data_IF_234755129339
#
_entry.id   IF_234755129339
#
_cell.length_a   1.000
_cell.length_b   1.000
_cell.length_c   1.000
_cell.angle_alpha   90.00
_cell.angle_beta   90.00
_cell.angle_gamma   90.00
#
_symmetry.space_group_name_H-M   'P 1'
#
loop_
_entity.id
_entity.type
_entity.pdbx_description
1 polymer ?
#
# COMPACT_ATOMS: atom_id res chain seq x y z
N UNK A 1 20.40 -2.37 -0.84
CA UNK A 1 19.05 -3.01 -0.30
C UNK A 1 19.12 -4.37 -1.01
N UNK A 2 18.20 -5.64 -0.25
CA UNK A 2 18.18 -6.93 -0.84
C UNK A 2 17.59 -7.21 -1.78
N UNK A 3 17.89 -7.59 -2.45
CA UNK A 3 17.10 -7.86 -4.53
C UNK A 3 15.65 -8.18 -3.86
N UNK A 4 14.25 -7.25 -4.26
CA UNK A 4 13.55 -7.76 -3.91
C UNK A 4 12.51 -9.20 -4.65
N UNK A 5 11.91 -9.89 -3.98
CA UNK A 5 11.46 -11.08 -4.30
C UNK A 5 10.14 -11.29 -4.14
N UNK A 6 9.23 -12.62 -4.03
CA UNK A 6 8.42 -12.58 -3.35
C UNK A 6 8.14 -12.82 -1.66
N UNK A 7 9.21 -13.16 -1.28
CA UNK A 7 8.92 -13.43 0.14
C UNK A 7 9.53 -12.03 0.79
N UNK A 8 9.59 -11.16 0.22
CA UNK A 8 10.02 -9.92 0.96
C UNK A 8 10.04 -8.47 -0.01
N UNK A 9 8.94 -8.86 -0.96
CA UNK A 9 8.36 -7.86 -1.80
C UNK A 9 7.57 -6.87 -0.56
N UNK A 10 6.99 -7.35 0.51
CA UNK A 10 6.16 -5.93 1.40
C UNK A 10 7.40 -5.00 1.74
N UNK A 11 6.74 -3.44 2.04
CA UNK A 11 7.55 -2.66 2.55
C UNK A 11 6.64 -2.01 3.99
N UNK A 12 7.42 -1.67 4.81
CA UNK A 12 7.12 -0.94 5.58
C UNK A 12 7.57 0.63 6.28
N UNK A 13 7.33 1.39 6.13
CA UNK A 13 8.31 2.73 6.69
C UNK A 13 8.40 2.78 7.98
N UNK A 14 9.02 2.62 8.63
CA UNK A 14 9.50 2.29 9.67
C UNK A 14 8.94 3.38 11.02
N UNK A 15 9.67 4.87 10.72
CA UNK A 15 8.78 5.75 11.46
C UNK A 15 7.04 6.02 11.68
N UNK A 16 6.61 5.52 10.25
CA UNK A 16 4.95 5.64 10.48
C UNK A 16 4.36 4.34 11.48
N UNK A 17 4.97 3.00 10.86
CA UNK A 17 4.38 1.67 10.94
C UNK A 17 4.38 1.70 12.52
N UNK A 18 5.81 1.75 13.25
CA UNK A 18 6.72 1.00 14.17
C UNK A 18 6.90 2.27 15.16
N UNK A 19 6.78 3.56 14.64
CA UNK A 19 7.11 4.43 15.74
C UNK A 19 6.07 5.44 16.07
N UNK A 20 5.32 6.03 15.04
CA UNK A 20 4.38 7.29 15.28
C UNK A 20 2.83 6.07 16.03
N UNK A 21 2.27 5.50 14.71
CA UNK A 21 1.35 4.76 15.70
C UNK A 21 1.10 4.26 17.14
N UNK A 22 2.47 3.03 16.99
CA UNK A 22 2.51 2.59 18.29
C UNK A 22 2.69 3.74 19.76
N UNK A 23 3.42 5.13 19.50
CA UNK A 23 3.81 6.13 20.32
C UNK A 23 2.35 6.89 20.45
N UNK A 24 1.50 7.04 19.29
CA UNK A 24 0.47 7.79 19.83
C UNK A 24 -0.91 6.90 20.34
N UNK A 25 -0.43 5.92 20.44
CA UNK A 25 -1.43 4.86 20.86
C UNK A 25 -1.10 4.60 22.55
N UNK A 26 0.09 4.69 22.66
CA UNK A 26 0.41 4.50 24.08
C UNK A 26 0.18 6.18 25.20
N UNK A 27 0.63 7.29 24.13
CA UNK A 27 0.15 8.66 25.01
C UNK A 27 -1.85 8.74 24.97
N UNK A 28 -2.35 8.05 24.06
CA UNK A 28 -3.71 7.50 24.54
C UNK A 28 -4.24 7.10 25.50
N UNK A 29 -3.59 5.68 25.30
CA UNK A 29 -3.95 4.49 26.80
C UNK A 29 -3.30 5.50 28.06
N UNK A 30 -1.78 5.89 28.38
CA UNK A 30 -1.49 6.80 29.40
C UNK A 30 -2.71 7.94 29.73
N UNK A 31 -3.19 8.63 29.06
CA UNK A 31 -4.28 9.52 29.04
C UNK A 31 -5.44 9.09 29.51
N UNK A 32 -6.27 8.00 29.41
CA UNK A 32 -7.12 7.59 29.66
C UNK A 32 -6.66 6.76 31.27
N UNK A 33 -5.91 6.12 31.53
CA UNK A 33 -4.90 5.86 32.45
C UNK A 33 -5.47 6.97 33.37
N UNK A 34 -4.55 8.10 32.98
CA UNK A 34 -4.64 9.21 34.19
C UNK A 34 -5.82 9.54 34.18
N UNK A 35 -6.99 9.65 33.50
CA UNK A 35 -8.17 9.99 33.92
C UNK A 35 -8.71 9.20 34.91
N UNK A 36 -8.26 7.74 35.43
CA UNK A 36 -8.88 7.16 36.05
C UNK A 36 -8.53 7.69 37.58
N UNK A 37 -6.84 8.06 37.77
CA UNK A 37 -5.59 8.14 38.88
C UNK A 37 -6.48 9.38 39.12
N UNK A 38 -6.75 10.37 38.21
CA UNK A 38 -6.53 12.10 38.25
C UNK A 38 -8.17 12.49 38.26
N UNK A 39 -9.22 12.20 38.97
CA UNK A 39 -10.49 12.44 38.08
C UNK A 39 -10.33 14.09 38.15
N UNK A 40 -9.94 14.94 38.68
CA UNK A 40 -10.14 16.40 39.08
C UNK A 40 -9.42 16.50 37.52
N UNK A 41 -8.59 15.74 37.12
CA UNK A 41 -7.67 16.12 35.64
C UNK A 41 -8.43 15.48 34.77
N UNK A 42 -9.69 15.03 34.75
CA UNK A 42 -9.99 14.06 33.57
C UNK A 42 -10.26 14.93 32.69
N UNK A 43 -11.30 16.02 32.28
CA UNK A 43 -10.84 16.70 31.26
C UNK A 43 -9.87 17.28 30.71
N UNK A 44 -8.94 17.63 31.50
CA UNK A 44 -7.66 18.00 30.65
C UNK A 44 -7.14 16.50 30.16
N UNK A 45 -7.04 15.62 30.66
CA UNK A 45 -6.45 14.20 30.38
C UNK A 45 -7.47 13.55 29.04
N UNK A 46 -9.08 13.76 29.09
CA UNK A 46 -9.36 13.78 27.78
C UNK A 46 -9.50 14.40 27.04
N UNK A 47 -9.64 15.99 27.06
CA UNK A 47 -8.60 16.66 25.51
C UNK A 47 -7.71 16.26 25.30
N UNK A 48 -6.50 15.84 25.94
CA UNK A 48 -4.98 15.37 25.34
C UNK A 48 -6.07 14.40 24.53
N UNK A 49 -5.99 13.24 25.33
CA UNK A 49 -6.48 11.81 24.39
C UNK A 49 -6.79 12.28 22.90
N UNK A 50 -8.07 13.17 22.51
CA UNK A 50 -9.06 13.65 21.76
C UNK A 50 -7.69 14.26 20.80
N UNK A 51 -7.00 15.20 21.02
CA UNK A 51 -5.98 15.58 20.70
C UNK A 51 -5.11 14.70 19.96
N UNK A 52 -4.36 13.92 20.47
CA UNK A 52 -4.10 12.42 20.33
C UNK A 52 -4.79 11.58 19.00
N UNK A 53 -6.05 11.52 19.15
CA UNK A 53 -6.71 10.59 18.34
C UNK A 53 -7.02 11.18 17.21
N UNK A 54 -7.15 12.89 17.36
CA UNK A 54 -7.41 13.37 16.14
C UNK A 54 -6.39 13.39 15.46
N UNK A 55 -4.75 13.77 15.56
CA UNK A 55 -3.64 13.09 14.62
C UNK A 55 -3.64 12.03 14.08
N UNK A 56 -4.24 11.01 14.63
CA UNK A 56 -3.25 9.46 14.34
C UNK A 56 -5.07 9.18 12.96
N UNK A 57 -6.04 9.75 13.29
CA UNK A 57 -7.24 9.82 12.52
C UNK A 57 -6.74 10.36 11.31
N UNK A 58 -6.40 11.94 11.34
CA UNK A 58 -6.06 12.81 10.09
C UNK A 58 -5.06 11.74 9.79
N UNK A 59 -3.73 11.80 10.15
CA UNK A 59 -2.77 10.74 9.49
C UNK A 59 -3.25 9.51 8.57
N UNK A 60 -3.54 8.36 9.16
CA UNK A 60 -4.63 7.38 8.48
C UNK A 60 -5.30 8.05 7.43
N UNK A 61 -6.19 9.13 7.77
CA UNK A 61 -6.65 9.65 6.50
C UNK A 61 -6.31 10.24 5.02
N UNK A 62 -4.89 10.84 5.63
CA UNK A 62 -4.27 11.29 4.39
C UNK A 62 -3.72 10.64 3.77
N UNK A 63 -2.90 9.41 4.51
CA UNK A 63 -2.54 8.12 3.66
C UNK A 63 -3.46 7.80 3.21
N UNK A 64 -4.45 7.15 3.77
CA UNK A 64 -5.41 6.18 2.77
C UNK A 64 -6.24 6.72 1.69
N UNK A 65 -6.55 8.08 1.79
CA UNK A 65 -7.13 8.72 0.61
C UNK A 65 -6.38 8.90 -0.10
N UNK A 66 -5.54 9.46 -0.14
CA UNK A 66 -4.58 10.77 -0.65
C UNK A 66 -3.54 9.72 -1.53
N UNK A 67 -2.85 9.84 -0.36
CA UNK A 67 -1.65 8.68 -0.93
C UNK A 67 -1.88 7.50 -2.00
N UNK A 68 -2.50 6.50 -1.10
CA UNK A 68 -3.18 5.19 -1.81
C UNK A 68 -3.43 5.67 -3.12
N UNK A 69 -4.36 6.47 -3.18
CA UNK A 69 -5.37 6.39 -4.46
C UNK A 69 -4.72 7.13 -5.43
N UNK A 70 -3.17 8.40 -5.30
CA UNK A 70 -2.61 8.78 -5.89
C UNK A 70 -1.81 7.59 -6.41
N UNK A 71 -1.38 6.74 -5.67
CA UNK A 71 -0.63 6.13 -6.00
C UNK A 71 -0.65 4.69 -6.73
N UNK A 72 -2.43 4.84 -6.86
CA UNK A 72 -2.98 4.05 -7.48
C UNK A 72 -3.29 3.80 -9.00
N UNK A 73 -3.47 5.56 -9.04
CA UNK A 73 -3.29 6.02 -10.26
C UNK A 73 -2.45 6.46 -10.98
N UNK A 74 -1.32 6.47 -10.36
CA UNK A 74 0.36 6.25 -10.96
C UNK A 74 0.61 5.27 -11.58
N UNK A 75 0.33 3.91 -10.66
CA UNK A 75 0.06 2.83 -11.22
C UNK A 75 0.00 2.40 -12.27
N UNK A 76 -1.11 2.81 -12.54
CA UNK A 76 -2.15 2.46 -13.91
C UNK A 76 -1.69 2.77 -14.83
N UNK A 77 -1.38 4.07 -14.72
CA UNK A 77 -0.67 4.97 -15.75
C UNK A 77 0.99 4.12 -16.39
N UNK A 78 1.15 4.05 -15.16
CA UNK A 78 2.94 3.21 -15.39
C UNK A 78 2.64 2.14 -16.54
N UNK A 79 2.01 1.62 -15.94
CA UNK A 79 1.28 0.06 -16.44
C UNK A 79 0.73 0.22 -17.96
N UNK A 80 -0.25 0.94 -18.06
CA UNK A 80 -0.53 1.73 -19.55
C UNK A 80 0.47 1.71 -20.19
N UNK A 81 1.68 3.16 -20.55
CA UNK A 81 2.34 3.10 -20.72
C UNK A 81 2.94 2.43 -21.16
N UNK A 82 3.97 1.45 -20.28
CA UNK A 82 5.04 0.04 -20.14
C UNK A 82 4.08 -1.05 -21.41
N UNK A 83 2.68 -1.13 -20.92
CA UNK A 83 1.90 -1.61 -22.20
C UNK A 83 2.46 -1.42 -23.13
N UNK A 84 1.71 -0.09 -23.67
CA UNK A 84 1.84 -0.07 -24.87
C UNK A 84 2.89 0.40 -25.45
N UNK A 85 4.08 0.47 -24.99
CA UNK A 85 5.37 0.27 -25.52
C UNK A 85 5.83 -0.85 -25.59
N UNK A 86 5.39 -1.77 -25.38
CA UNK A 86 6.14 -3.64 -25.15
C UNK A 86 5.24 -4.00 -26.40
N UNK A 87 3.81 -3.29 -26.81
CA UNK A 87 2.77 -3.72 -27.68
C UNK A 87 2.12 -3.14 -28.61
N UNK A 88 2.35 -2.25 -28.56
CA UNK A 88 1.54 -1.19 -29.52
C UNK A 88 0.27 -0.66 -29.21
N UNK A 89 -0.26 -1.78 -28.42
CA UNK A 89 -2.19 -1.85 -28.18
C UNK A 89 -1.74 -1.17 -26.90
N UNK A 90 -3.23 -1.14 -26.60
CA UNK A 90 -3.82 -0.09 -25.28
C UNK A 90 -4.18 -1.09 -24.45
N UNK A 91 -3.24 -0.77 -23.00
CA UNK A 91 -3.69 -2.00 -21.95
C UNK A 91 -5.72 -1.83 -21.43
N UNK A 92 -6.37 -0.44 -21.68
CA UNK A 92 -7.24 -0.72 -21.62
C UNK A 92 -8.47 -1.86 -22.05
N UNK A 93 -8.39 -2.61 -22.95
CA UNK A 93 -8.72 -3.24 -23.92
C UNK A 93 -8.85 -4.72 -22.69
N UNK A 94 -7.29 -4.84 -22.06
CA UNK A 94 -7.23 -6.19 -21.01
C UNK A 94 -7.66 -5.11 -19.40
N UNK A 95 -7.22 -4.24 -19.03
CA UNK A 95 -7.10 -3.18 -17.96
C UNK A 95 -8.89 -3.72 -17.05
N UNK A 96 -10.21 -3.71 -18.08
CA UNK A 96 -11.86 -3.72 -17.80
C UNK A 96 -11.77 -5.24 -17.06
N UNK A 97 -10.72 -6.11 -17.18
CA UNK A 97 -11.06 -7.79 -16.75
C UNK A 97 -9.90 -7.74 -15.35
N UNK A 98 -9.31 -6.83 -15.42
CA UNK A 98 -7.77 -7.30 -14.12
C UNK A 98 -8.56 -6.22 -12.82
N UNK A 99 -8.45 -6.60 -11.62
CA UNK A 99 -8.52 -6.01 -10.68
C UNK A 99 -7.12 -5.09 -10.41
N UNK A 100 -7.26 -3.87 -9.70
CA UNK A 100 -5.98 -3.07 -9.30
C UNK A 100 -5.23 -4.02 -8.69
N UNK A 101 -5.15 -4.72 -8.17
CA UNK A 101 -4.41 -6.02 -7.53
C UNK A 101 -3.80 -6.64 -8.16
N UNK A 102 -3.97 -7.07 -9.48
CA UNK A 102 -4.20 -7.77 -10.08
C UNK A 102 -2.85 -6.75 -10.94
N UNK A 103 -3.27 -5.86 -11.28
CA UNK A 103 -2.50 -5.05 -11.82
C UNK A 103 -1.07 -4.43 -11.42
N UNK A 104 -1.64 -3.99 -10.38
CA UNK A 104 -0.18 -3.98 -9.31
C UNK A 104 1.02 -5.24 -8.74
N UNK A 105 0.23 -6.50 -8.48
CA UNK A 105 1.48 -7.41 -8.92
C UNK A 105 1.81 -7.62 -10.19
N UNK A 106 1.82 -7.08 -11.28
CA UNK A 106 2.27 -7.20 -12.72
C UNK A 106 3.47 -6.06 -12.58
N UNK A 107 3.26 -5.35 -12.14
CA UNK A 107 4.66 -4.35 -12.10
C UNK A 107 5.83 -5.14 -11.48
N UNK A 108 5.73 -5.88 -10.45
CA UNK A 108 7.03 -6.86 -10.55
C UNK A 108 7.59 -7.71 -11.29
N UNK A 109 7.03 -7.41 -12.72
CA UNK A 109 7.50 -8.32 -13.50
C UNK A 109 8.24 -7.65 -14.31
N UNK A 110 9.30 -8.53 -14.87
CA UNK A 110 10.17 -7.74 -15.72
C UNK A 110 9.36 -7.26 -17.37
N UNK A 111 10.11 -6.51 -18.44
CA UNK A 111 9.06 -6.48 -19.82
C UNK A 111 9.21 -7.84 -20.10
N UNK A 112 9.90 -8.81 -20.73
CA UNK A 112 10.39 -9.91 -20.88
C UNK A 112 8.64 -10.81 -20.36
N UNK A 113 8.39 -10.67 -19.37
CA UNK A 113 7.80 -11.03 -18.83
C UNK A 113 5.74 -10.83 -18.78
N UNK A 114 6.08 -9.43 -18.65
CA UNK A 114 4.73 -8.19 -18.14
C UNK A 114 3.66 -8.91 -18.98
N UNK A 115 3.79 -8.82 -20.24
CA UNK A 115 2.81 -9.11 -21.16
C UNK A 115 1.84 -9.94 -20.77
N UNK A 116 2.81 -11.18 -20.94
CA UNK A 116 2.69 -13.20 -21.18
C UNK A 116 1.95 -13.11 -19.57
N UNK A 117 2.14 -12.22 -18.60
CA UNK A 117 1.54 -12.21 -17.11
C UNK A 117 -0.17 -11.57 -16.98
N UNK A 118 0.26 -10.77 -18.01
CA UNK A 118 -1.43 -10.19 -17.85
C UNK A 118 -2.31 -10.77 -18.28
N UNK A 119 -2.03 -11.42 -19.37
CA UNK A 119 -2.37 -12.52 -20.48
C UNK A 119 -3.20 -13.62 -19.40
N UNK A 120 -1.94 -14.03 -18.61
CA UNK A 120 -2.21 -15.39 -18.17
C UNK A 120 -3.38 -15.06 -17.06
N UNK A 121 -2.81 -13.79 -16.19
CA UNK A 121 -4.37 -13.51 -15.32
C UNK A 121 -5.36 -13.26 -15.77
N UNK A 122 -5.79 -12.75 -17.14
CA UNK A 122 -6.75 -12.78 -17.62
C UNK A 122 -7.63 -14.50 -18.10
N UNK A 123 -6.68 -15.38 -18.77
CA UNK A 123 -7.07 -16.20 -19.20
C UNK A 123 -7.30 -17.20 -18.43
N UNK A 124 -6.77 -17.69 -16.90
CA UNK A 124 -6.85 -18.35 -15.90
C UNK A 124 -7.12 -18.08 -15.07
N UNK A 125 -8.01 -16.35 -14.62
CA UNK A 125 -8.47 -15.93 -13.44
C UNK A 125 -7.30 -15.95 -12.19
N UNK A 126 -6.57 -15.53 -12.39
CA UNK A 126 -5.34 -15.61 -11.24
C UNK A 126 -5.21 -14.62 -10.41
N UNK A 127 -5.18 -15.10 -9.02
CA UNK A 127 -5.30 -13.96 -7.92
C UNK A 127 -3.96 -13.30 -8.28
N UNK A 128 -3.27 -12.23 -7.64
CA UNK A 128 -2.70 -11.40 -7.26
C UNK A 128 -1.42 -11.88 -6.61
N UNK A 129 -1.92 -12.91 -6.10
CA UNK A 129 -0.42 -13.88 -5.18
C UNK A 129 0.13 -14.85 -5.93
N UNK A 130 -0.97 -15.69 -7.07
CA UNK A 130 -0.49 -16.47 -8.06
C UNK A 130 0.50 -15.94 -9.08
N UNK A 131 0.07 -14.52 -9.29
CA UNK A 131 0.67 -13.88 -10.29
C UNK A 131 2.15 -13.63 -9.72
N UNK A 132 2.42 -12.84 -8.54
CA UNK A 132 3.52 -12.52 -8.03
C UNK A 132 4.50 -13.78 -7.66
N UNK A 133 3.76 -14.96 -7.64
CA UNK A 133 4.37 -16.76 -7.63
C UNK A 133 4.87 -17.04 -9.29
N UNK A 134 4.51 -16.29 -9.88
CA UNK A 134 4.71 -16.95 -11.47
C UNK A 134 5.64 -15.80 -11.78
N UNK A 135 6.62 -14.90 -11.67
CA UNK A 135 7.40 -13.84 -11.75
C UNK A 135 8.58 -14.62 -11.56
N UNK A 136 9.17 -14.69 -12.55
CA UNK A 136 10.74 -15.21 -12.42
C UNK A 136 11.98 -14.53 -12.15
N UNK A 137 11.79 -13.46 -12.84
CA UNK A 137 12.40 -11.84 -12.83
C UNK A 137 11.99 -11.14 -12.13
N UNK A 138 12.39 -10.57 -10.93
CA UNK A 138 11.56 -9.54 -10.13
C UNK A 138 12.03 -8.16 -10.63
N UNK A 139 11.15 -7.23 -10.98
CA UNK A 139 11.57 -5.82 -10.37
C UNK A 139 11.49 -5.50 -9.25
N UNK A 140 12.27 -4.66 -8.67
CA UNK A 140 12.05 -4.30 -7.10
C UNK A 140 11.25 -3.01 -7.30
N UNK A 141 10.34 -3.05 -6.91
CA UNK A 141 9.34 -1.80 -5.89
C UNK A 141 10.07 -0.85 -5.19
N UNK A 142 10.79 -0.07 -5.36
CA UNK A 142 11.05 0.86 -3.88
C UNK A 142 10.99 2.28 -3.87
N UNK A 143 9.53 2.90 -4.99
CA UNK A 143 9.06 3.72 -4.27
C UNK A 143 7.81 3.54 -3.61
N UNK A 144 7.04 2.31 -3.43
CA UNK A 144 5.37 2.32 -2.40
C UNK A 144 6.41 1.43 -1.23
N UNK A 145 5.35 1.78 -0.09
CA UNK A 145 5.11 1.60 1.00
C UNK A 145 3.65 0.68 1.71
#
# INVERSE_FOLDING_TARGET
>A
MKKQNYQNHIRYYIPHHFVFYPVTGACIALCIYYMTQYPEKKLEFGLLAGCFFVVAWLSFMLRQHYALTNQDRIVRLELRLRYYQLTGKRLEELESKLSFKQLAAARFANDDQFVELLQQAVDNNLSPDEMKKRIRVWNADTMRV
#
